data_IF_528659219264
#
_entry.id   IF_528659219264
#
_cell.length_a   1.000
_cell.length_b   1.000
_cell.length_c   1.000
_cell.angle_alpha   90.00
_cell.angle_beta   90.00
_cell.angle_gamma   90.00
#
_symmetry.space_group_name_H-M   'P 1'
#
loop_
_entity.id
_entity.type
_entity.pdbx_description
1 polymer ?
#
# COMPACT_ATOMS: atom_id res chain seq x y z
N UNK A 1 -22.13 -14.86 -17.10
CA UNK A 1 -22.24 -14.67 -16.07
C UNK A 1 -21.08 -14.14 -15.01
N UNK A 2 -21.11 -13.47 -14.77
CA UNK A 2 -19.71 -12.69 -13.62
C UNK A 2 -19.46 -14.02 -12.76
N UNK A 3 -18.07 -14.31 -12.34
CA UNK A 3 -18.13 -15.17 -11.31
C UNK A 3 -18.32 -14.78 -9.84
N UNK A 4 -19.59 -14.72 -9.50
CA UNK A 4 -20.47 -14.06 -8.18
C UNK A 4 -20.02 -14.00 -6.94
N UNK A 5 -18.98 -15.65 -7.04
CA UNK A 5 -18.42 -15.96 -5.75
C UNK A 5 -17.15 -15.50 -5.91
N UNK A 6 -16.50 -15.68 -6.77
CA UNK A 6 -14.62 -14.75 -6.78
C UNK A 6 -15.07 -13.60 -6.72
N UNK A 7 -16.40 -12.50 -6.88
CA UNK A 7 -16.25 -11.66 -6.87
C UNK A 7 -16.89 -10.87 -5.25
N UNK A 8 -17.67 -11.58 -5.03
CA UNK A 8 -17.88 -11.70 -3.23
C UNK A 8 -16.68 -11.63 -2.36
N UNK A 9 -16.18 -12.41 -2.87
CA UNK A 9 -14.67 -13.03 -1.97
C UNK A 9 -13.77 -11.75 -2.29
N UNK A 10 -13.40 -11.56 -3.31
CA UNK A 10 -12.78 -10.17 -3.44
C UNK A 10 -12.87 -8.74 -2.66
N UNK A 11 -14.38 -8.52 -2.78
CA UNK A 11 -14.81 -7.67 -2.25
C UNK A 11 -14.92 -7.66 -0.87
N UNK A 12 -14.73 -8.61 -0.56
CA UNK A 12 -14.99 -8.89 1.55
C UNK A 12 -14.05 -7.78 2.08
N UNK A 13 -14.59 -6.83 2.95
CA UNK A 13 -13.31 -6.09 3.42
C UNK A 13 -12.85 -4.98 2.50
N UNK A 14 -12.88 -4.59 1.61
CA UNK A 14 -12.21 -4.03 0.94
C UNK A 14 -13.04 -2.49 1.96
N UNK A 15 -11.14 -1.40 1.95
CA UNK A 15 -10.76 -0.70 2.50
C UNK A 15 -10.56 0.38 1.44
N UNK A 16 -10.72 1.94 1.99
CA UNK A 16 -9.79 2.97 1.31
C UNK A 16 -8.63 2.87 1.32
N UNK A 17 -7.76 3.35 0.96
CA UNK A 17 -6.29 3.99 0.23
C UNK A 17 -5.84 4.11 2.06
N UNK A 18 -5.16 3.49 2.83
CA UNK A 18 -4.01 4.00 3.88
C UNK A 18 -2.75 4.63 3.66
N UNK A 19 -2.05 5.97 3.98
CA UNK A 19 -1.32 6.35 3.71
C UNK A 19 -0.41 5.59 5.42
N UNK A 20 0.50 4.69 5.10
CA UNK A 20 1.64 4.21 5.97
C UNK A 20 2.38 5.17 6.68
N UNK A 21 2.43 5.14 8.03
CA UNK A 21 3.64 5.74 8.42
C UNK A 21 4.75 5.75 8.06
N UNK A 22 5.83 6.84 7.79
CA UNK A 22 7.08 7.04 7.53
C UNK A 22 7.72 5.59 8.60
N UNK A 23 8.75 5.16 7.90
CA UNK A 23 9.62 4.39 8.34
C UNK A 23 11.08 5.12 8.33
N UNK A 24 11.22 5.36 9.72
CA UNK A 24 12.67 5.84 9.78
C UNK A 24 14.07 5.19 9.62
N UNK A 25 14.58 5.44 8.79
CA UNK A 25 15.80 4.87 9.24
C UNK A 25 17.32 5.31 9.64
N UNK A 26 17.94 5.30 10.55
CA UNK A 26 18.85 6.16 11.15
C UNK A 26 20.20 5.91 10.18
N UNK A 27 20.09 4.81 9.59
CA UNK A 27 21.43 4.60 8.76
C UNK A 27 21.91 5.28 7.73
N UNK A 28 20.70 6.18 7.02
CA UNK A 28 20.79 7.38 6.24
C UNK A 28 20.73 8.19 6.88
N UNK A 29 21.47 9.36 6.16
CA UNK A 29 21.39 11.27 6.33
C UNK A 29 20.77 11.99 5.26
N UNK A 30 19.84 12.83 5.18
CA UNK A 30 20.22 14.21 4.49
C UNK A 30 21.41 15.06 4.79
N UNK A 31 22.05 15.67 3.84
CA UNK A 31 22.96 17.09 4.27
C UNK A 31 22.27 17.82 3.44
N UNK A 32 22.51 19.30 3.74
CA UNK A 32 21.94 20.44 3.33
C UNK A 32 22.84 21.31 3.48
N UNK A 33 22.83 22.27 3.02
CA UNK A 33 23.78 23.55 3.19
C UNK A 33 23.19 24.42 4.06
N UNK A 34 22.08 25.18 4.46
CA UNK A 34 21.52 26.11 5.24
C UNK A 34 20.59 25.57 6.19
N UNK A 35 20.28 26.17 6.88
CA UNK A 35 19.02 25.79 7.77
C UNK A 35 17.70 25.95 6.99
N UNK A 36 17.94 27.20 6.40
CA UNK A 36 16.34 27.51 5.39
C UNK A 36 15.93 25.98 5.00
N UNK A 37 17.55 25.68 4.36
CA UNK A 37 17.05 24.35 3.12
C UNK A 37 16.50 23.13 4.52
N UNK A 38 17.08 22.80 5.18
CA UNK A 38 16.57 22.13 6.35
C UNK A 38 15.37 21.96 6.51
N UNK A 39 14.64 23.26 7.54
CA UNK A 39 13.31 23.97 7.52
C UNK A 39 12.48 23.46 6.46
N UNK A 40 13.04 23.99 5.02
CA UNK A 40 12.33 23.23 4.04
C UNK A 40 12.00 21.88 4.00
N UNK A 41 12.91 21.09 3.59
CA UNK A 41 12.72 19.31 3.83
C UNK A 41 12.15 19.27 4.85
N UNK A 42 12.27 19.64 6.16
CA UNK A 42 11.44 19.32 7.59
C UNK A 42 10.02 19.72 7.04
N UNK A 43 9.75 20.33 6.65
CA UNK A 43 8.23 20.68 6.59
C UNK A 43 7.71 19.98 4.77
N UNK A 44 8.20 19.46 3.94
CA UNK A 44 7.81 18.43 3.34
C UNK A 44 8.13 17.31 3.68
N UNK A 45 8.23 17.32 5.16
CA UNK A 45 8.49 15.98 6.17
C UNK A 45 9.10 14.93 6.10
N UNK A 46 10.42 15.23 5.18
CA UNK A 46 11.56 14.44 5.18
C UNK A 46 12.61 13.94 5.65
N UNK A 47 12.07 14.30 6.82
CA UNK A 47 12.55 14.11 8.78
C UNK A 47 12.11 13.04 9.40
N UNK A 48 10.99 12.74 8.78
CA UNK A 48 10.11 11.49 9.26
C UNK A 48 11.31 10.23 8.94
N UNK A 49 11.18 10.13 7.65
CA UNK A 49 12.31 8.74 7.04
C UNK A 49 13.80 8.86 7.02
N UNK A 50 14.30 10.30 7.40
CA UNK A 50 16.07 10.14 7.31
C UNK A 50 16.01 11.47 8.40
N UNK A 51 17.24 11.20 8.93
CA UNK A 51 18.31 12.67 10.07
C UNK A 51 18.21 13.43 9.08
N UNK A 52 18.04 14.88 9.29
CA UNK A 52 18.54 16.19 8.31
C UNK A 52 19.56 16.59 9.04
N UNK A 53 21.15 17.10 8.88
CA UNK A 53 21.67 17.46 9.23
C UNK A 53 22.44 18.82 8.41
N UNK A 54 22.34 19.75 8.97
CA UNK A 54 22.87 20.80 8.58
C UNK A 54 24.55 21.00 8.19
N UNK A 55 25.17 21.44 7.44
CA UNK A 55 26.17 21.21 7.08
C UNK A 55 27.05 22.28 7.65
N UNK A 56 28.19 21.94 8.34
CA UNK A 56 28.93 23.51 9.32
C UNK A 56 30.77 23.25 9.04
N UNK A 57 31.03 24.13 9.01
CA UNK A 57 32.77 24.25 8.50
C UNK A 57 33.40 23.59 9.92
N UNK A 58 33.16 22.59 10.02
CA UNK A 58 33.52 21.69 11.40
C UNK A 58 34.60 20.44 10.89
N UNK A 59 35.64 20.26 11.04
CA UNK A 59 36.29 19.19 11.06
C UNK A 59 35.37 17.92 10.97
N UNK A 60 34.44 17.54 12.43
CA UNK A 60 33.89 16.84 12.83
C UNK A 60 32.78 16.43 11.95
N UNK A 61 32.50 17.62 11.16
CA UNK A 61 31.37 16.95 10.27
C UNK A 61 31.59 15.67 8.85
N UNK A 62 32.95 15.76 8.30
CA UNK A 62 33.29 14.41 8.02
C UNK A 62 33.08 12.89 8.70
N UNK A 63 34.26 13.18 10.07
CA UNK A 63 34.01 11.98 10.84
C UNK A 63 32.19 11.43 11.95
N UNK A 64 31.61 12.61 11.17
CA UNK A 64 30.06 12.41 11.92
C UNK A 64 29.53 11.83 10.29
N UNK A 65 29.41 12.23 9.23
CA UNK A 65 28.74 12.08 8.43
C UNK A 65 29.96 10.14 7.92
N UNK A 66 30.59 9.79 8.00
CA UNK A 66 31.07 8.33 8.29
C UNK A 66 30.09 6.88 9.00
N UNK A 67 29.43 7.65 9.92
CA UNK A 67 28.45 6.82 10.36
C UNK A 67 27.50 6.11 9.80
N UNK A 68 27.01 7.01 8.74
CA UNK A 68 26.13 6.98 7.68
C UNK A 68 26.08 6.20 6.14
N UNK A 69 25.73 5.27 6.51
CA UNK A 69 25.70 4.10 5.30
C UNK A 69 25.87 4.69 3.79
N UNK A 70 24.68 5.63 3.91
CA UNK A 70 24.19 6.51 2.22
C UNK A 70 23.48 7.99 2.94
N UNK A 71 24.53 9.37 2.53
CA UNK A 71 24.72 10.12 2.64
C UNK A 71 23.70 10.95 1.52
N UNK A 72 22.55 11.78 1.63
CA UNK A 72 21.98 12.53 0.74
C UNK A 72 22.31 13.84 0.50
N UNK A 73 23.02 14.53 -0.20
CA UNK A 73 24.27 15.75 -0.25
C UNK A 73 22.79 16.81 -0.89
N UNK A 74 21.78 16.73 -0.68
CA UNK A 74 20.61 17.70 -0.93
C UNK A 74 21.44 19.09 -1.06
N UNK A 75 22.07 19.68 -2.09
CA UNK A 75 22.32 21.46 -2.64
C UNK A 75 21.08 21.99 -2.80
N UNK A 76 21.60 23.13 -2.56
CA UNK A 76 20.61 24.48 -3.00
C UNK A 76 21.98 25.32 -4.18
N UNK A 77 23.03 25.67 -3.95
CA UNK A 77 24.30 26.30 -4.40
C UNK A 77 25.24 25.21 -4.50
N UNK A 78 25.13 24.35 -4.68
CA UNK A 78 26.90 23.08 -4.64
C UNK A 78 27.94 23.95 -4.01
N UNK A 79 27.87 24.24 -2.83
CA UNK A 79 29.35 24.99 -2.58
C UNK A 79 30.61 24.01 -1.62
N UNK A 80 29.88 22.73 -1.27
CA UNK A 80 30.12 21.70 -0.20
C UNK A 80 31.18 20.72 -1.87
N UNK A 81 32.48 20.48 -1.09
CA UNK A 81 33.07 19.27 -1.68
C UNK A 81 33.42 18.31 -1.27
N UNK A 82 33.23 17.13 -1.45
CA UNK A 82 33.27 16.03 -0.46
C UNK A 82 34.00 14.54 -1.70
N UNK A 83 34.89 15.33 -2.11
CA UNK A 83 35.84 14.25 -3.08
C UNK A 83 36.19 13.21 -1.59
N UNK A 84 36.14 12.45 -2.17
CA UNK A 84 36.55 10.71 -1.54
C UNK A 84 35.52 10.17 -0.93
N UNK A 85 34.01 10.68 -1.05
CA UNK A 85 32.84 9.71 -0.07
C UNK A 85 32.29 9.24 -1.16
N UNK A 86 32.34 7.71 -0.93
CA UNK A 86 31.77 6.51 -2.04
C UNK A 86 29.90 6.55 -1.62
N UNK A 87 29.59 6.87 -0.45
CA UNK A 87 28.40 6.67 -0.36
C UNK A 87 28.13 8.15 -0.08
N UNK A 88 28.19 9.27 -1.26
CA UNK A 88 26.98 10.08 -1.14
C UNK A 88 26.64 10.20 -2.50
N UNK A 89 25.20 10.51 -2.16
CA UNK A 89 24.57 10.86 -3.85
C UNK A 89 24.00 12.24 -3.87
N UNK A 90 24.54 13.25 -4.84
CA UNK A 90 23.98 14.78 -4.97
C UNK A 90 22.89 14.84 -5.40
N UNK A 91 21.90 15.70 -5.00
CA UNK A 91 20.41 15.83 -5.03
C UNK A 91 20.43 17.40 -5.26
N UNK A 92 19.84 17.77 -6.21
CA UNK A 92 19.39 18.83 -6.35
C UNK A 92 18.08 19.63 -5.43
N UNK A 93 18.16 20.45 -4.43
CA UNK A 93 16.92 20.96 -3.45
C UNK A 93 15.71 21.06 -4.14
N UNK A 94 15.91 21.49 -5.60
CA UNK A 94 14.48 21.57 -6.57
C UNK A 94 14.16 20.48 -7.16
N UNK A 95 14.23 19.30 -6.67
CA UNK A 95 13.56 17.88 -6.73
C UNK A 95 12.94 17.95 -6.24
N UNK A 96 11.36 16.44 -6.77
CA UNK A 96 10.39 16.33 -5.81
C UNK A 96 10.98 15.80 -4.67
N UNK A 97 9.64 16.07 -3.83
CA UNK A 97 10.22 15.13 -2.67
C UNK A 97 10.57 13.78 -2.39
N UNK A 98 9.71 12.52 -3.47
CA UNK A 98 9.80 11.46 -3.61
C UNK A 98 10.79 11.15 -4.64
N UNK A 99 11.82 12.12 -5.10
CA UNK A 99 12.75 11.76 -5.72
C UNK A 99 14.24 12.09 -4.70
N UNK A 100 13.90 12.78 -3.38
CA UNK A 100 14.99 12.96 -2.84
C UNK A 100 14.86 11.85 -1.88
N UNK A 101 13.41 11.23 -1.40
CA UNK A 101 13.02 10.15 -0.42
C UNK A 101 12.08 9.28 -0.96
N UNK A 102 12.70 8.36 -2.09
CA UNK A 102 11.86 7.59 -2.93
C UNK A 102 10.52 6.77 -2.38
N UNK A 103 10.96 6.57 -1.15
CA UNK A 103 10.45 5.36 0.00
C UNK A 103 8.89 6.20 0.22
N UNK A 104 9.06 7.46 0.04
CA UNK A 104 7.72 8.27 0.44
C UNK A 104 6.94 8.14 -0.52
N UNK A 105 7.04 7.34 -1.58
CA UNK A 105 5.48 6.91 -2.57
C UNK A 105 6.20 5.51 -2.88
N UNK A 106 7.36 4.68 -2.50
CA UNK A 106 7.35 2.87 -2.43
C UNK A 106 6.58 2.82 -1.48
N UNK A 107 6.54 3.32 -0.15
CA UNK A 107 5.47 2.70 1.31
C UNK A 107 4.57 2.49 0.73
N UNK A 108 3.77 3.81 0.28
CA UNK A 108 2.14 3.95 -0.07
C UNK A 108 1.84 2.89 -0.95
N UNK A 109 2.78 2.68 -1.77
CA UNK A 109 2.12 1.28 -2.84
C UNK A 109 2.28 -0.13 -2.35
N UNK A 110 3.81 -0.29 -1.39
CA UNK A 110 3.89 -1.40 -1.11
C UNK A 110 2.85 -2.08 0.29
N UNK A 111 2.60 -0.64 1.14
CA UNK A 111 1.11 -0.78 2.32
C UNK A 111 0.27 -1.41 1.74
N UNK A 112 -0.49 -0.88 0.48
CA UNK A 112 -1.68 -0.77 -0.28
C UNK A 112 -1.61 -2.15 -1.27
N UNK A 113 -0.43 -2.69 -1.66
CA UNK A 113 -0.39 -3.80 -2.35
C UNK A 113 -1.35 -4.67 -2.63
N UNK A 114 -2.11 -5.31 -1.39
CA UNK A 114 -2.58 -6.40 -1.40
C UNK A 114 -4.18 -5.86 -2.11
N UNK A 115 -4.26 -4.29 -1.31
CA UNK A 115 -5.81 -4.17 -1.87
C UNK A 115 -6.01 -3.48 -3.41
N UNK A 116 -4.85 -3.25 -3.81
CA UNK A 116 -4.60 -2.77 -5.18
C UNK A 116 -4.46 -4.38 -6.16
N UNK A 117 -3.81 -4.96 -5.77
CA UNK A 117 -3.98 -6.48 -6.37
C UNK A 117 -5.94 -7.14 -6.50
N UNK A 118 -6.12 -6.93 -5.45
CA UNK A 118 -7.87 -7.30 -5.19
C UNK A 118 -8.36 -6.04 -6.56
N UNK A 119 -8.53 -5.25 -6.30
CA UNK A 119 -8.88 -4.34 -6.99
C UNK A 119 -8.69 -4.15 -8.62
N UNK A 120 -7.32 -5.02 -8.95
CA UNK A 120 -6.98 -5.36 -10.28
C UNK A 120 -7.66 -6.43 -10.97
N UNK A 121 -8.03 -7.54 -9.72
CA UNK A 121 -8.54 -8.59 -9.97
C UNK A 121 -9.72 -8.69 -10.78
N UNK A 122 -10.57 -7.77 -9.53
CA UNK A 122 -12.03 -7.04 -9.60
C UNK A 122 -12.19 -6.53 -11.32
N UNK A 123 -11.38 -5.62 -11.32
CA UNK A 123 -11.38 -4.50 -12.81
C UNK A 123 -11.11 -5.64 -14.11
N UNK A 124 -10.60 -6.69 -13.67
CA UNK A 124 -10.27 -7.90 -15.12
C UNK A 124 -11.68 -8.74 -14.84
N UNK A 125 -12.30 -9.28 -13.85
CA UNK A 125 -13.90 -9.87 -13.87
C UNK A 125 -14.37 -9.06 -14.17
N UNK A 126 -14.87 -7.40 -14.66
CA UNK A 126 -15.90 -6.96 -14.79
C UNK A 126 -15.43 -6.60 -16.66
N UNK A 127 -14.31 -6.99 -16.95
CA UNK A 127 -14.00 -6.47 -18.63
C UNK A 127 -13.95 -5.23 -18.58
N UNK A 128 -13.20 -4.20 -17.55
CA UNK A 128 -12.26 -2.91 -17.69
C UNK A 128 -10.80 -2.85 -18.10
N UNK A 129 -10.42 -2.15 -18.49
CA UNK A 129 -8.98 -1.52 -18.19
C UNK A 129 -8.81 -0.82 -16.90
N UNK A 130 -7.10 -1.44 -16.21
CA UNK A 130 -6.75 -1.19 -15.25
C UNK A 130 -5.17 -0.58 -15.29
N UNK A 131 -5.07 0.54 -14.89
CA UNK A 131 -3.75 0.89 -14.02
C UNK A 131 -3.02 -0.08 -13.44
N UNK A 132 -3.67 -0.26 -12.68
CA UNK A 132 -3.23 -1.49 -11.63
C UNK A 132 -2.36 -2.62 -11.98
N UNK A 133 -2.48 -2.96 -13.05
CA UNK A 133 -1.51 -3.90 -13.39
C UNK A 133 0.30 -3.62 -13.85
N UNK A 134 -0.09 -2.32 -13.82
CA UNK A 134 1.54 -1.36 -13.81
C UNK A 134 2.47 -1.62 -12.76
N UNK A 135 1.92 -1.51 -11.51
CA UNK A 135 2.32 -1.06 -10.53
C UNK A 135 2.74 -2.63 -9.60
N UNK A 136 2.27 -3.99 -10.23
CA UNK A 136 3.26 -4.58 -9.78
C UNK A 136 4.52 -5.40 -10.45
N UNK A 137 4.95 -5.29 -11.40
CA UNK A 137 5.92 -5.35 -11.96
C UNK A 137 6.85 -4.72 -11.49
N UNK A 138 6.57 -3.07 -11.12
CA UNK A 138 7.62 -2.32 -10.30
C UNK A 138 7.81 -2.51 -8.90
N UNK A 139 6.91 -3.13 -8.10
CA UNK A 139 7.17 -3.44 -6.59
C UNK A 139 7.77 -4.94 -6.61
N UNK A 140 7.73 -5.66 -7.49
CA UNK A 140 8.21 -7.25 -7.49
C UNK A 140 10.03 -6.58 -8.25
N UNK A 141 10.11 -6.02 -8.82
CA UNK A 141 11.24 -5.66 -9.30
C UNK A 141 12.36 -4.94 -7.98
N UNK A 142 11.52 -3.99 -7.15
CA UNK A 142 12.15 -3.41 -6.05
C UNK A 142 12.68 -4.41 -5.03
N UNK A 143 11.55 -5.59 -5.25
CA UNK A 143 11.97 -6.94 -4.02
C UNK A 143 13.45 -7.99 -4.42
N UNK A 144 13.83 -7.43 -5.29
CA UNK A 144 14.47 -8.72 -6.20
C UNK A 144 15.85 -8.10 -6.38
N UNK A 145 16.23 -7.14 -5.86
CA UNK A 145 17.26 -6.05 -6.05
C UNK A 145 18.13 -6.10 -4.91
N UNK A 146 18.02 -6.87 -3.46
CA UNK A 146 18.49 -6.66 -2.55
C UNK A 146 18.79 -8.10 -2.21
N UNK A 147 19.14 -8.96 -2.72
CA UNK A 147 19.49 -10.33 -2.97
C UNK A 147 20.93 -10.71 -3.69
N UNK A 148 21.83 -10.07 -4.16
CA UNK A 148 22.83 -10.15 -4.76
C UNK A 148 24.37 -9.67 -3.76
N UNK A 149 24.60 -10.13 -2.90
CA UNK A 149 25.99 -10.01 -3.13
C UNK A 149 27.03 -11.07 -2.65
N UNK A 150 28.22 -10.68 -3.60
CA UNK A 150 30.02 -11.59 -3.42
C UNK A 150 30.10 -10.94 -2.25
N UNK A 151 30.74 -11.84 -1.13
CA UNK A 151 31.18 -11.86 -0.09
C UNK A 151 32.90 -11.94 -0.35
N UNK A 152 33.12 -10.46 -0.24
CA UNK A 152 34.71 -10.02 -0.56
C UNK A 152 35.61 -10.73 0.28
N UNK A 153 35.21 -11.08 1.66
CA UNK A 153 36.37 -11.45 2.69
C UNK A 153 36.50 -13.17 2.18
N UNK A 154 34.93 -13.64 2.19
CA UNK A 154 35.24 -15.37 1.65
C UNK A 154 35.74 -15.36 0.08
N UNK A 155 35.49 -14.99 -0.67
CA UNK A 155 36.67 -14.61 -1.90
C UNK A 155 37.98 -14.76 -1.82
N UNK A 156 38.33 -12.96 -1.14
CA UNK A 156 39.54 -12.87 -0.68
C UNK A 156 40.20 -14.64 0.02
N UNK A 157 39.76 -14.88 1.15
CA UNK A 157 40.47 -16.12 1.64
C UNK A 157 40.14 -17.30 0.84
N UNK A 158 39.61 -17.34 0.02
CA UNK A 158 39.53 -18.86 -0.61
C UNK A 158 40.93 -18.77 -1.34
N UNK A 159 40.60 -17.50 -2.35
CA UNK A 159 42.12 -17.66 -3.16
C UNK A 159 43.42 -17.46 -2.42
N UNK A 160 43.52 -16.84 -1.28
CA UNK A 160 44.49 -17.31 -0.48
C UNK A 160 45.32 -18.51 -0.47
N UNK A 161 44.47 -19.25 -0.11
CA UNK A 161 44.73 -20.40 0.14
C UNK A 161 45.10 -21.54 -1.25
N UNK A 162 44.72 -21.36 -2.39
CA UNK A 162 45.02 -21.69 -3.39
C UNK A 162 46.17 -21.19 -3.74
N UNK A 163 46.53 -19.44 -3.20
CA UNK A 163 48.08 -19.09 -3.33
C UNK A 163 48.75 -19.61 -2.98
N UNK A 164 48.55 -20.01 -1.53
CA UNK A 164 50.18 -20.52 -0.24
C UNK A 164 49.96 -22.03 -1.14
N UNK A 165 49.54 -22.98 -1.43
CA UNK A 165 49.59 -23.89 -2.26
C UNK A 165 50.56 -23.61 -3.39
N UNK A 166 50.24 -22.61 -4.02
CA UNK A 166 50.49 -22.93 -5.16
C UNK A 166 51.92 -22.10 -5.15
N UNK A 167 51.99 -21.10 -4.40
CA UNK A 167 53.73 -20.68 -3.79
C UNK A 167 54.76 -21.73 -3.08
N UNK A 168 53.70 -22.61 -2.36
CA UNK A 168 54.53 -23.75 -1.70
C UNK A 168 55.24 -24.38 -2.69
N UNK A 169 54.22 -25.26 -3.58
CA UNK A 169 55.21 -25.87 -4.74
C UNK A 169 55.93 -25.11 -5.57
N UNK A 170 55.72 -23.73 -5.87
CA UNK A 170 56.75 -23.51 -7.03
C UNK A 170 58.02 -23.07 -6.08
N UNK A 171 58.15 -22.94 -4.59
CA UNK A 171 59.43 -22.83 -3.68
C UNK A 171 59.98 -24.15 -3.60
N UNK A 172 59.51 -25.25 -3.60
CA UNK A 172 60.00 -26.38 -3.59
C UNK A 172 60.53 -26.65 -4.92
N UNK A 173 60.34 -26.29 -6.02
CA UNK A 173 60.72 -26.19 -7.20
C UNK A 173 61.75 -25.23 -8.04
N UNK A 174 62.27 -24.37 -6.99
CA UNK A 174 63.23 -23.76 -7.56
C UNK A 174 64.76 -23.56 -6.50
N UNK A 175 65.59 -23.47 -7.48
CA UNK A 175 66.90 -23.82 -6.38
C UNK A 175 67.23 -22.62 -6.04
N UNK A 176 67.33 -22.28 -4.64
CA UNK A 176 67.31 -21.19 -4.18
C UNK A 176 69.19 -21.27 -3.64
N UNK A 177 70.12 -20.49 -3.31
CA UNK A 177 70.51 -20.45 -3.02
C UNK A 177 70.98 -20.21 -1.11
N UNK A 178 71.89 -20.72 -0.53
CA UNK A 178 71.85 -20.47 0.64
C UNK A 178 71.61 -18.97 1.81
N UNK A 179 71.60 -17.54 0.99
CA UNK A 179 71.64 -16.39 1.26
C UNK A 179 70.25 -16.35 0.55
N UNK A 180 69.39 -16.86 -0.22
CA UNK A 180 68.04 -16.84 -0.62
C UNK A 180 67.00 -17.55 0.29
N UNK A 181 67.30 -18.65 0.88
CA UNK A 181 66.60 -19.61 1.96
C UNK A 181 67.18 -18.61 3.38
N UNK A 182 68.13 -17.72 3.46
CA UNK A 182 67.90 -17.21 4.96
C UNK A 182 67.05 -16.00 4.62
N UNK A 183 66.90 -15.32 3.42
CA UNK A 183 65.93 -14.18 3.21
C UNK A 183 64.50 -14.80 3.78
N UNK A 184 64.08 -15.55 2.54
CA UNK A 184 62.76 -16.33 3.21
C UNK A 184 62.71 -16.99 4.35
N UNK A 185 63.42 -17.62 5.11
CA UNK A 185 63.23 -17.59 6.64
C UNK A 185 62.76 -16.09 7.29
N UNK A 186 63.54 -15.21 7.03
CA UNK A 186 63.19 -13.79 7.82
C UNK A 186 61.90 -13.03 7.06
N UNK A 187 60.93 -14.04 6.53
CA UNK A 187 59.97 -13.87 5.44
C UNK A 187 60.41 -12.66 4.71
N UNK A 188 61.31 -12.40 4.42
CA UNK A 188 61.52 -11.58 3.10
C UNK A 188 62.00 -12.50 1.47
N UNK A 189 61.22 -12.17 0.55
CA UNK A 189 61.18 -13.03 -0.67
C UNK A 189 62.34 -12.93 -1.80
N UNK A 190 63.06 -13.67 -2.04
CA UNK A 190 63.81 -13.68 -2.63
C UNK A 190 63.27 -13.53 -4.31
N UNK A 191 64.75 -12.69 -4.99
CA UNK A 191 64.21 -11.81 -6.07
C UNK A 191 63.35 -13.08 -7.51
N UNK A 192 63.77 -14.06 -7.31
CA UNK A 192 63.41 -15.40 -7.94
C UNK A 192 62.04 -15.87 -7.62
N UNK A 193 61.68 -15.52 -6.48
CA UNK A 193 60.40 -15.81 -5.91
C UNK A 193 59.23 -14.42 -5.92
N UNK A 194 60.00 -13.40 -5.76
CA UNK A 194 58.91 -12.48 -6.28
C UNK A 194 58.66 -12.34 -7.81
N UNK A 195 58.99 -13.01 -8.32
CA UNK A 195 58.79 -12.97 -9.63
C UNK A 195 57.32 -13.92 -10.06
N UNK A 196 57.76 -15.02 -9.60
CA UNK A 196 56.61 -16.25 -9.74
C UNK A 196 55.42 -15.68 -8.31
N UNK A 197 55.43 -14.78 -7.18
CA UNK A 197 54.43 -14.46 -6.64
C UNK A 197 53.65 -12.79 -7.70
N UNK A 198 54.67 -12.43 -7.88
CA UNK A 198 53.83 -11.42 -8.92
C UNK A 198 52.83 -11.99 -9.90
N UNK A 199 53.16 -12.66 -10.80
CA UNK A 199 52.55 -13.99 -12.02
C UNK A 199 51.28 -13.98 -10.85
N UNK A 200 50.94 -15.02 -9.88
CA UNK A 200 50.46 -15.83 -9.30
C UNK A 200 49.03 -14.47 -8.73
N UNK A 201 49.69 -13.48 -7.91
CA UNK A 201 48.64 -12.34 -7.83
C UNK A 201 48.11 -12.12 -8.80
N UNK A 202 48.65 -11.78 -9.98
CA UNK A 202 48.33 -10.49 -10.83
C UNK A 202 46.92 -11.71 -11.72
N UNK A 203 46.98 -12.74 -11.57
CA UNK A 203 46.08 -14.03 -12.48
C UNK A 203 45.11 -13.42 -11.05
N UNK A 204 45.06 -13.95 -9.85
CA UNK A 204 44.17 -13.42 -8.87
C UNK A 204 43.65 -12.27 -8.73
N UNK A 205 44.02 -11.04 -9.07
CA UNK A 205 43.37 -10.02 -9.51
C UNK A 205 42.51 -9.91 -10.48
N UNK A 206 42.82 -10.46 -11.39
CA UNK A 206 41.76 -10.81 -12.67
C UNK A 206 40.34 -11.42 -12.28
N UNK A 207 40.77 -12.43 -10.97
CA UNK A 207 39.74 -13.45 -10.73
C UNK A 207 38.52 -12.36 -10.04
N UNK A 208 39.07 -11.25 -8.90
CA UNK A 208 37.92 -10.61 -8.48
C UNK A 208 37.88 -9.76 -8.80
N UNK A 209 38.58 -8.95 -10.00
CA UNK A 209 37.85 -8.37 -10.91
C UNK A 209 36.99 -8.84 -11.40
N UNK A 210 36.71 -9.94 -12.51
CA UNK A 210 35.88 -10.48 -12.71
C UNK A 210 34.57 -10.94 -11.68
N UNK A 211 35.03 -11.68 -10.59
CA UNK A 211 33.82 -11.60 -9.74
C UNK A 211 33.25 -10.78 -9.05
N UNK A 212 33.91 -9.70 -8.74
CA UNK A 212 33.86 -8.33 -7.69
C UNK A 212 33.13 -6.91 -8.84
N UNK A 213 33.83 -7.16 -9.79
CA UNK A 213 34.38 -5.93 -10.48
C UNK A 213 34.81 -4.47 -10.06
N UNK A 214 35.60 -5.02 -9.10
CA UNK A 214 36.82 -3.78 -8.83
C UNK A 214 37.77 -4.44 -8.91
N UNK A 215 38.76 -4.09 -9.45
CA UNK A 215 40.27 -3.52 -8.95
C UNK A 215 41.00 -3.73 -8.37
N UNK A 216 41.34 -4.38 -6.97
CA UNK A 216 42.40 -4.01 -5.93
C UNK A 216 43.15 -5.06 -5.47
N UNK A 217 43.89 -4.93 -4.40
CA UNK A 217 45.12 -5.74 -4.21
C UNK A 217 45.09 -6.30 -2.70
N UNK A 218 44.29 -7.26 -2.53
CA UNK A 218 44.30 -7.77 -0.63
C UNK A 218 45.22 -7.92 -0.42
N UNK A 219 46.60 -8.58 -0.70
CA UNK A 219 48.01 -9.23 -0.82
C UNK A 219 49.02 -8.85 -0.56
N UNK A 220 49.45 -8.91 0.97
CA UNK A 220 50.61 -8.38 1.42
C UNK A 220 51.72 -9.42 0.84
N UNK A 221 53.03 -9.06 0.16
CA UNK A 221 54.16 -9.57 -0.39
C UNK A 221 54.98 -10.12 0.91
N UNK A 222 54.34 -11.02 1.30
CA UNK A 222 54.71 -12.02 2.44
C UNK A 222 54.99 -13.08 1.85
N UNK A 223 55.73 -14.16 2.69
CA UNK A 223 55.48 -15.56 3.29
C UNK A 223 55.06 -15.78 4.34
N UNK A 224 54.13 -16.81 4.42
CA UNK A 224 52.79 -17.17 3.89
C UNK A 224 52.34 -15.66 3.82
N UNK A 225 51.46 -15.76 2.89
CA UNK A 225 50.83 -14.71 2.08
C UNK A 225 50.11 -14.08 3.06
N UNK A 226 50.22 -12.17 3.88
CA UNK A 226 48.91 -11.81 4.88
C UNK A 226 47.93 -11.02 3.92
N UNK A 227 46.79 -10.68 4.25
CA UNK A 227 46.09 -10.11 4.03
C UNK A 227 46.25 -8.76 4.07
N UNK A 228 45.38 -7.60 3.52
CA UNK A 228 45.76 -6.67 4.06
C UNK A 228 44.39 -6.02 4.37
N UNK A 229 43.20 -6.50 5.44
CA UNK A 229 43.02 -6.16 6.50
C UNK A 229 41.57 -4.81 5.87
N UNK A 230 42.43 -4.26 5.86
CA UNK A 230 42.19 -2.42 5.42
C UNK A 230 41.97 -1.94 4.09
N UNK A 231 42.66 -2.91 3.42
CA UNK A 231 42.16 -3.28 1.59
C UNK A 231 40.75 -3.46 1.37
N UNK A 232 40.82 -4.76 2.34
CA UNK A 232 39.12 -5.20 2.18
C UNK A 232 38.30 -4.39 2.42
N UNK A 233 38.95 -3.64 4.14
CA UNK A 233 37.45 -2.60 4.64
C UNK A 233 37.07 -1.53 3.56
N UNK A 234 38.21 -1.26 2.96
CA UNK A 234 37.85 0.32 2.00
C UNK A 234 37.24 -0.52 1.18
N UNK A 235 37.00 -1.93 0.36
CA UNK A 235 36.91 -2.34 -0.85
C UNK A 235 35.27 -2.96 0.16
N UNK A 236 34.63 -3.25 0.63
CA UNK A 236 33.45 -3.47 1.15
C UNK A 236 32.73 -2.00 1.37
N UNK A 237 33.46 -1.11 1.65
CA UNK A 237 32.64 0.15 1.88
C UNK A 237 32.13 0.61 0.79
N UNK A 238 33.16 1.11 -0.36
CA UNK A 238 33.00 1.08 -1.82
C UNK A 238 32.24 0.29 -2.52
N UNK A 239 31.73 -1.34 -2.06
CA UNK A 239 31.16 -2.60 -2.52
C UNK A 239 29.43 -2.01 -2.46
N UNK A 240 29.64 -1.44 -0.95
CA UNK A 240 28.36 -1.31 -0.17
C UNK A 240 27.13 0.09 -0.82
N UNK A 241 28.37 1.05 -0.72
CA UNK A 241 28.48 2.48 -1.06
C UNK A 241 27.87 2.39 -2.87
N UNK A 242 27.96 1.74 -3.63
CA UNK A 242 27.75 1.72 -4.94
C UNK A 242 27.10 0.45 -5.00
N UNK A 243 26.47 0.03 -4.44
CA UNK A 243 25.53 -1.03 -4.36
C UNK A 243 24.16 -0.10 -3.98
N UNK A 244 24.02 0.71 -2.69
CA UNK A 244 22.97 1.87 -2.29
C UNK A 244 22.86 2.62 -3.25
N UNK A 245 24.12 3.51 -3.86
CA UNK A 245 23.53 4.19 -4.94
C UNK A 245 22.92 3.51 -5.61
N UNK A 246 23.39 2.61 -6.58
CA UNK A 246 22.38 1.37 -7.48
C UNK A 246 21.14 1.31 -7.24
N UNK A 247 21.06 0.93 -5.67
CA UNK A 247 19.79 0.70 -5.12
C UNK A 247 18.67 2.18 -5.04
N UNK A 248 19.52 3.04 -4.69
CA UNK A 248 18.83 4.40 -4.54
C UNK A 248 18.34 4.90 -6.45
N UNK A 249 19.40 5.26 -7.13
CA UNK A 249 18.66 4.97 -8.60
C UNK A 249 17.32 4.45 -9.08
N UNK A 250 17.17 2.98 -8.76
CA UNK A 250 16.19 2.26 -9.08
C UNK A 250 15.02 2.70 -8.14
N UNK A 251 15.13 3.02 -7.29
CA UNK A 251 14.24 3.58 -6.07
C UNK A 251 13.50 4.59 -7.01
N UNK A 252 14.37 5.35 -7.06
CA UNK A 252 14.38 7.25 -7.29
C UNK A 252 13.20 6.82 -8.83
N UNK A 253 13.52 5.80 -10.04
CA UNK A 253 13.30 5.63 -10.63
C UNK A 253 11.52 4.71 -10.92
N UNK A 254 11.87 4.43 -10.25
CA UNK A 254 9.98 3.66 -9.61
C UNK A 254 9.49 4.43 -8.71
N UNK A 255 9.82 5.42 -7.75
CA UNK A 255 8.74 6.04 -7.13
C UNK A 255 8.57 7.13 -8.61
N UNK A 256 9.17 7.43 -9.23
CA UNK A 256 8.77 8.52 -10.33
C UNK A 256 7.73 7.76 -11.46
N UNK A 257 7.25 6.61 -11.59
CA UNK A 257 6.71 5.65 -12.16
C UNK A 257 5.42 5.94 -11.00
N UNK A 258 5.10 5.49 -10.29
CA UNK A 258 4.38 5.20 -9.24
C UNK A 258 3.72 6.71 -9.02
N UNK A 259 4.15 7.50 -8.77
CA UNK A 259 3.80 8.77 -8.64
C UNK A 259 2.92 9.54 -9.94
N UNK A 260 3.66 8.88 -11.01
CA UNK A 260 2.53 9.05 -12.04
C UNK A 260 1.03 9.12 -12.06
N UNK A 261 1.03 7.48 -11.99
CA UNK A 261 -0.36 6.52 -11.49
C UNK A 261 -0.92 6.20 -10.26
N UNK A 262 -0.36 7.62 -9.00
CA UNK A 262 -0.87 7.36 -7.81
C UNK A 262 -2.22 7.74 -8.03
N UNK A 263 -2.41 8.86 -8.19
CA UNK A 263 -4.00 9.45 -8.44
C UNK A 263 -5.05 8.78 -9.02
N UNK A 264 -4.82 7.84 -10.28
CA UNK A 264 -5.30 7.37 -10.90
C UNK A 264 -6.32 5.40 -10.05
N UNK A 265 -4.74 5.53 -9.95
CA UNK A 265 -4.72 4.17 -8.75
C UNK A 265 -6.09 3.97 -7.56
N UNK A 266 -5.90 5.07 -6.85
CA UNK A 266 -6.78 5.64 -6.03
C UNK A 266 -8.00 5.96 -5.96
N UNK A 267 -8.19 6.72 -7.33
CA UNK A 267 -9.52 6.73 -8.40
C UNK A 267 -9.94 5.34 -8.25
N UNK A 268 -9.20 4.50 -9.14
CA UNK A 268 -9.86 2.98 -9.33
C UNK A 268 -10.42 2.16 -8.07
N UNK A 269 -9.67 2.58 -6.86
CA UNK A 269 -9.97 1.81 -5.75
C UNK A 269 -11.60 2.46 -5.21
N UNK A 270 -11.61 3.77 -5.26
CA UNK A 270 -12.55 4.53 -4.99
C UNK A 270 -14.21 3.87 -5.77
N UNK A 271 -13.21 3.66 -7.57
CA UNK A 271 -14.73 3.48 -8.15
C UNK A 271 -14.93 1.64 -8.09
N UNK A 272 -14.11 0.83 -7.19
CA UNK A 272 -14.51 -0.14 -6.96
C UNK A 272 -15.27 -0.02 -5.69
N UNK A 273 -15.17 0.11 -4.81
CA UNK A 273 -15.27 0.35 -3.70
C UNK A 273 -17.06 1.30 -3.77
N UNK A 274 -17.16 2.06 -4.43
CA UNK A 274 -18.47 2.05 -4.95
C UNK A 274 -19.50 1.17 -5.59
N UNK A 275 -18.89 0.57 -6.44
CA UNK A 275 -19.34 -0.63 -7.33
C UNK A 275 -19.42 -2.37 -6.51
N UNK A 276 -18.54 -2.48 -5.06
CA UNK A 276 -19.12 -2.97 -4.27
C UNK A 276 -20.67 -2.68 -3.47
N UNK A 277 -20.73 -1.63 -3.23
CA UNK A 277 -22.25 -1.17 -2.85
C UNK A 277 -23.20 -1.48 -3.84
N UNK A 278 -23.11 -0.98 -5.01
CA UNK A 278 -24.39 -0.77 -6.26
C UNK A 278 -24.18 -2.52 -6.59
N UNK A 279 -23.04 -3.29 -6.31
CA UNK A 279 -23.09 -5.03 -6.68
C UNK A 279 -23.53 -5.85 -5.47
N UNK A 280 -23.79 -5.13 -3.70
CA UNK A 280 -24.57 -5.67 -2.91
C UNK A 280 -25.65 -5.51 -3.26
N UNK A 281 -26.42 -4.08 -3.23
CA UNK A 281 -27.84 -3.96 -3.84
C UNK A 281 -28.39 -4.91 -4.53
N UNK A 282 -27.48 -4.65 -5.65
CA UNK A 282 -27.80 -5.45 -6.68
C UNK A 282 -28.64 -7.25 -6.57
N UNK A 283 -27.36 -7.61 -5.95
CA UNK A 283 -27.38 -9.12 -5.42
C UNK A 283 -28.41 -9.03 -4.60
N UNK A 284 -28.60 -8.14 -3.80
CA UNK A 284 -29.61 -8.95 -2.98
C UNK A 284 -31.15 -7.95 -3.05
N UNK A 285 -31.44 -7.43 -3.92
CA UNK A 285 -32.65 -7.46 -4.69
C UNK A 285 -32.93 -8.47 -6.06
N UNK A 286 -31.83 -8.70 -6.33
CA UNK A 286 -32.18 -10.23 -7.49
C UNK A 286 -32.51 -12.11 -5.95
N UNK A 287 -31.93 -11.59 -5.13
CA UNK A 287 -31.86 -12.47 -4.48
C UNK A 287 -33.80 -12.85 -3.80
N UNK A 288 -34.06 -11.89 -3.25
CA UNK A 288 -35.64 -11.93 -3.09
C UNK A 288 -36.43 -11.14 -4.21
N UNK A 289 -36.37 -11.22 -5.19
CA UNK A 289 -37.11 -10.56 -5.60
C UNK A 289 -37.69 -8.86 -5.77
N UNK A 290 -36.67 -8.24 -5.24
CA UNK A 290 -37.08 -6.95 -4.98
C UNK A 290 -37.00 -5.71 -6.38
N UNK A 291 -37.74 -5.00 -6.41
CA UNK A 291 -38.03 -4.36 -7.58
C UNK A 291 -37.63 -2.90 -7.09
N UNK A 292 -37.33 -1.74 -8.02
CA UNK A 292 -37.03 -0.45 -7.89
C UNK A 292 -38.29 0.07 -7.70
N UNK A 293 -38.54 1.10 -6.94
CA UNK A 293 -38.98 1.62 -6.86
C UNK A 293 -39.57 3.02 -7.66
N UNK A 294 -40.99 3.26 -8.40
CA UNK A 294 -40.83 4.64 -8.89
C UNK A 294 -41.37 5.80 -8.32
N UNK A 295 -40.84 6.87 -8.49
CA UNK A 295 -41.38 8.50 -7.43
C UNK A 295 -42.31 9.01 -7.83
N UNK A 296 -44.21 9.49 -7.60
CA UNK A 296 -44.44 10.18 -7.69
C UNK A 296 -45.31 10.93 -6.84
N UNK A 297 -46.90 10.73 -7.58
CA UNK A 297 -47.57 12.10 -5.98
C UNK A 297 -48.67 11.33 -5.52
N UNK A 298 -48.34 9.58 -5.48
CA UNK A 298 -49.75 8.47 -5.19
C UNK A 298 -48.58 7.40 -4.09
N UNK A 299 -49.15 6.63 -3.37
CA UNK A 299 -48.74 5.07 -3.39
C UNK A 299 -49.77 4.39 -4.03
N UNK A 300 -49.38 3.46 -4.86
CA UNK A 300 -49.40 2.61 -5.55
C UNK A 300 -48.61 1.53 -5.57
N UNK A 301 -49.23 0.67 -5.37
CA UNK A 301 -48.57 -1.53 -5.05
C UNK A 301 -48.98 -2.38 -5.57
N UNK A 302 -48.52 -2.99 -6.11
CA UNK A 302 -49.15 -4.29 -6.92
C UNK A 302 -48.45 -5.75 -6.25
N UNK A 303 -48.77 -6.64 -5.89
CA UNK A 303 -48.15 -7.45 -5.26
C UNK A 303 -46.88 -7.00 -4.57
N UNK A 304 -47.34 -6.27 -3.61
CA UNK A 304 -46.42 -6.04 -2.27
C UNK A 304 -46.98 -7.07 -1.57
N UNK A 305 -45.50 -7.16 -0.61
CA UNK A 305 -45.08 -8.51 0.46
C UNK A 305 -44.69 -7.88 1.77
N UNK A 306 -44.74 -8.00 2.62
CA UNK A 306 -43.45 -7.75 4.05
C UNK A 306 -42.36 -8.42 3.62
N UNK A 307 -40.80 -7.21 4.13
CA UNK A 307 -40.35 -7.92 3.74
C UNK A 307 -39.51 -9.51 4.24
N UNK A 308 -39.85 -9.58 5.52
CA UNK A 308 -39.35 -10.72 6.14
C UNK A 308 -40.29 -11.42 5.86
N UNK A 309 -41.30 -11.63 5.08
CA UNK A 309 -41.90 -12.67 4.22
C UNK A 309 -41.62 -12.65 2.84
N UNK A 310 -40.67 -11.80 2.77
CA UNK A 310 -40.19 -11.88 1.02
C UNK A 310 -38.74 -12.72 1.22
N UNK A 311 -38.11 -12.02 2.55
CA UNK A 311 -36.68 -12.88 2.89
C UNK A 311 -36.93 -14.50 2.91
N UNK A 312 -37.95 -15.43 3.68
CA UNK A 312 -38.59 -16.36 3.61
C UNK A 312 -38.83 -17.25 2.39
N UNK A 313 -38.03 -17.88 1.67
CA UNK A 313 -38.27 -18.34 0.15
C UNK A 313 -39.35 -19.72 -0.01
N UNK A 314 -39.52 -20.19 1.75
CA UNK A 314 -40.09 -21.56 1.13
C UNK A 314 -41.52 -21.20 1.98
N UNK A 315 -42.36 -20.06 1.81
CA UNK A 315 -43.40 -19.74 2.58
C UNK A 315 -44.72 -20.24 1.33
N UNK A 316 -44.95 -21.00 0.79
CA UNK A 316 -45.64 -21.04 -0.59
C UNK A 316 -47.42 -20.50 -0.21
N UNK A 317 -47.93 -20.06 1.14
CA UNK A 317 -49.26 -19.25 1.35
C UNK A 317 -48.82 -18.12 1.44
N UNK A 318 -47.79 -17.80 1.51
CA UNK A 318 -47.75 -16.04 1.31
C UNK A 318 -48.41 -15.85 0.04
N UNK A 319 -49.51 -14.14 1.10
CA UNK A 319 -50.29 -13.52 0.24
C UNK A 319 -49.73 -12.21 -0.55
N UNK A 320 -49.46 -11.85 -1.89
CA UNK A 320 -49.24 -10.64 -1.91
C UNK A 320 -50.58 -9.35 -1.56
N UNK A 321 -50.28 -7.93 -1.54
CA UNK A 321 -51.13 -7.73 -1.48
C UNK A 321 -51.36 -6.06 -2.55
N UNK A 322 -52.07 -6.01 -3.49
CA UNK A 322 -52.10 -4.67 -4.09
C UNK A 322 -53.04 -3.12 -3.20
N UNK A 323 -52.03 -2.38 -2.59
CA UNK A 323 -52.59 -1.07 -2.03
C UNK A 323 -52.89 0.39 -2.89
N UNK A 324 -53.54 1.00 -3.43
CA UNK A 324 -53.51 2.52 -3.90
C UNK A 324 -54.22 3.31 -2.36
N UNK A 325 -53.32 4.87 -2.35
CA UNK A 325 -53.65 6.01 -1.81
C UNK A 325 -53.77 7.01 -2.67
N UNK A 326 -54.26 8.04 -3.44
CA UNK A 326 -54.06 9.21 -4.09
C UNK A 326 -54.33 10.37 -2.74
N UNK A 327 -54.10 11.05 -3.84
CA UNK A 327 -53.64 12.77 -3.26
C UNK A 327 -55.10 13.51 -2.84
N UNK A 328 -56.83 12.38 -3.40
CA UNK A 328 -58.11 12.60 -3.35
C UNK A 328 -58.34 11.77 -2.53
N UNK A 329 -58.34 10.15 -2.36
CA UNK A 329 -58.47 9.67 -1.40
C UNK A 329 -57.15 9.34 -0.70
N UNK A 330 -57.16 10.11 0.55
CA UNK A 330 -55.93 10.25 1.08
C UNK A 330 -55.94 9.68 2.50
N UNK A 331 -56.76 9.26 2.75
CA UNK A 331 -57.41 8.70 4.32
C UNK A 331 -57.43 6.81 3.66
N UNK A 332 -57.31 6.14 4.47
CA UNK A 332 -58.14 4.73 4.56
C UNK A 332 -58.42 3.85 5.57
N UNK A 333 -59.39 3.53 5.86
CA UNK A 333 -59.96 2.91 6.87
C UNK A 333 -59.95 1.45 6.80
N UNK A 334 -58.69 0.81 7.83
CA UNK A 334 -58.65 -0.80 7.68
C UNK A 334 -59.65 -1.29 8.02
N UNK A 335 -60.46 -2.21 7.97
CA UNK A 335 -61.24 -2.98 8.88
C UNK A 335 -61.13 -4.52 8.60
N UNK A 336 -61.71 -5.44 9.54
CA UNK A 336 -61.28 -6.64 9.49
C UNK A 336 -60.97 -7.66 10.74
N UNK A 337 -61.08 -8.90 11.12
CA UNK A 337 -60.56 -9.87 12.22
C UNK A 337 -58.97 -9.38 12.65
N UNK A 338 -58.69 -9.76 13.63
CA UNK A 338 -57.95 -9.57 14.40
C UNK A 338 -56.22 -10.34 13.90
N UNK A 339 -57.03 -11.35 13.10
CA UNK A 339 -55.86 -12.28 12.59
C UNK A 339 -55.61 -11.78 11.06
N UNK A 340 -56.55 -10.86 10.33
CA UNK A 340 -56.90 -10.49 8.95
C UNK A 340 -55.28 -9.81 8.38
N UNK A 341 -54.13 -9.74 9.12
CA UNK A 341 -53.29 -8.95 8.73
C UNK A 341 -52.97 -7.48 8.54
N UNK A 342 -53.70 -6.96 9.25
CA UNK A 342 -53.72 -5.34 9.16
C UNK A 342 -52.68 -5.15 9.95
N UNK A 343 -52.23 -5.19 11.09
CA UNK A 343 -50.92 -4.69 11.44
C UNK A 343 -49.22 -5.29 10.49
N UNK A 344 -49.71 -6.46 9.91
CA UNK A 344 -49.07 -6.44 8.39
C UNK A 344 -48.57 -5.49 7.41
N UNK A 345 -49.86 -5.55 6.88
CA UNK A 345 -50.39 -4.21 5.94
C UNK A 345 -49.70 -3.38 6.38
N UNK A 346 -49.91 -2.44 7.53
CA UNK A 346 -49.12 -1.41 8.18
C UNK A 346 -47.90 -1.24 8.23
N UNK A 347 -47.28 -2.19 8.59
CA UNK A 347 -45.61 -2.63 8.72
C UNK A 347 -45.12 -2.73 7.29
N UNK A 348 -45.72 -3.38 6.54
CA UNK A 348 -45.31 -3.26 4.99
C UNK A 348 -45.63 -1.93 3.83
N UNK A 349 -46.33 -1.38 4.38
CA UNK A 349 -46.45 0.25 3.82
C UNK A 349 -45.04 0.66 4.40
N UNK A 350 -45.11 0.70 5.69
CA UNK A 350 -44.03 1.59 6.34
C UNK A 350 -42.73 1.09 6.03
N UNK A 351 -42.24 -0.42 5.63
CA UNK A 351 -40.96 -0.40 5.10
C UNK A 351 -40.87 -0.36 3.60
N UNK A 352 -41.60 -0.48 2.80
CA UNK A 352 -41.83 -0.18 1.00
C UNK A 352 -41.46 1.32 1.13
N UNK A 353 -42.05 2.29 1.93
CA UNK A 353 -42.60 3.82 2.07
C UNK A 353 -40.82 4.43 2.32
N UNK A 354 -40.43 3.75 3.56
CA UNK A 354 -38.69 4.24 4.04
C UNK A 354 -37.64 3.46 3.04
N UNK A 355 -37.74 2.40 2.56
CA UNK A 355 -36.85 1.77 1.90
C UNK A 355 -37.19 2.32 0.18
N UNK A 356 -38.19 2.64 -0.44
CA UNK A 356 -38.25 3.64 -1.77
C UNK A 356 -37.24 4.99 -0.82
N UNK A 357 -37.42 5.80 -0.02
CA UNK A 357 -37.09 7.03 0.24
C UNK A 357 -35.50 6.84 0.34
N UNK A 358 -35.10 5.80 1.02
CA UNK A 358 -33.55 5.53 1.13
C UNK A 358 -32.69 5.02 -0.32
N UNK A 359 -33.43 5.15 -1.60
CA UNK A 359 -33.08 4.70 -2.97
C UNK A 359 -32.69 3.50 -2.90
N UNK A 360 -33.23 2.65 -2.09
CA UNK A 360 -33.25 1.15 -2.08
C UNK A 360 -34.16 0.52 -2.98
N UNK A 361 -33.91 -1.15 -3.05
CA UNK A 361 -35.39 -1.65 -3.93
C UNK A 361 -36.34 -1.98 -2.69
N UNK A 362 -37.53 -2.32 -3.09
CA UNK A 362 -38.88 -2.79 -2.65
C UNK A 362 -39.14 -4.02 -2.91
N UNK A 363 -39.91 -4.84 -1.76
CA UNK A 363 -40.48 -5.80 -1.93
C UNK A 363 -42.43 -6.15 -2.22
N UNK A 364 -42.33 -5.55 -3.75
CA UNK A 364 -43.01 -5.48 -4.42
C UNK A 364 -43.09 -5.71 -6.01
N UNK A 365 -43.65 -6.07 -6.69
CA UNK A 365 -43.82 -6.48 -7.97
C UNK A 365 -43.75 -5.06 -8.89
N UNK A 366 -44.66 -4.00 -8.77
CA UNK A 366 -45.07 -2.32 -8.99
C UNK A 366 -44.64 -1.52 -7.67
N UNK A 367 -44.15 -0.90 -7.65
CA UNK A 367 -43.77 0.17 -6.34
C UNK A 367 -44.02 1.79 -7.39
N UNK A 368 -45.03 2.60 -6.73
CA UNK A 368 -44.70 4.04 -6.78
C UNK A 368 -45.40 4.64 -5.79
N UNK A 369 -44.36 5.37 -5.35
CA UNK A 369 -44.24 5.57 -3.60
C UNK A 369 -44.27 6.78 -3.80
N UNK A 370 -44.88 8.19 -3.27
CA UNK A 370 -44.75 9.39 -3.17
C UNK A 370 -43.89 9.65 -1.65
N UNK A 371 -43.33 10.69 -1.68
CA UNK A 371 -41.98 10.96 -1.41
C UNK A 371 -42.34 11.94 0.24
N UNK A 372 -42.61 11.42 1.50
CA UNK A 372 -42.91 12.34 2.66
C UNK A 372 -41.72 13.00 3.47
N UNK A 373 -41.85 14.14 4.00
CA UNK A 373 -41.31 14.55 4.88
C UNK A 373 -41.59 14.14 5.99
N UNK A 374 -41.94 13.19 6.30
CA UNK A 374 -41.98 12.57 7.51
C UNK A 374 -43.29 11.30 7.47
N UNK A 375 -42.66 10.26 8.40
CA UNK A 375 -43.38 8.70 8.65
C UNK A 375 -43.41 8.43 9.42
N UNK A 376 -45.17 8.61 10.16
CA UNK A 376 -45.77 8.26 11.69
C UNK A 376 -45.73 6.94 11.72
N UNK A 377 -45.65 5.76 12.28
CA UNK A 377 -46.02 4.45 12.41
C UNK A 377 -46.40 4.52 14.31
N UNK A 378 -47.62 4.33 14.37
CA UNK A 378 -48.36 3.92 15.89
C UNK A 378 -48.37 3.01 16.24
N UNK A 379 -47.60 2.04 17.10
CA UNK A 379 -47.89 0.75 17.53
C UNK A 379 -49.51 0.81 17.96
N UNK A 380 -49.61 -0.29 18.02
CA UNK A 380 -51.12 -0.52 19.74
C UNK A 380 -50.38 -0.46 20.62
N UNK A 381 -51.25 0.04 21.48
CA UNK A 381 -50.89 -0.12 23.02
C UNK A 381 -51.73 -1.01 23.76
N UNK A 382 -51.82 -1.66 24.59
CA UNK A 382 -52.93 -2.61 24.71
C UNK A 382 -53.94 -2.58 25.79
N UNK A 383 -53.62 -1.26 26.86
CA UNK A 383 -54.44 -0.32 27.31
C UNK A 383 -54.75 1.05 26.93
N UNK A 384 -55.93 1.19 26.95
CA UNK A 384 -56.58 2.33 26.23
C UNK A 384 -57.74 3.15 27.17
N UNK A 385 -57.07 3.31 28.68
CA UNK A 385 -57.29 4.37 29.75
C UNK A 385 -57.35 5.85 28.96
N UNK A 386 -58.00 6.30 29.70
CA UNK A 386 -58.66 7.63 29.31
C UNK A 386 -57.25 8.65 29.08
N UNK A 387 -56.41 8.10 30.53
CA UNK A 387 -54.64 8.95 30.31
C UNK A 387 -53.68 8.59 28.88
N UNK A 388 -54.48 7.57 28.43
CA UNK A 388 -53.21 7.13 27.50
C UNK A 388 -54.12 7.44 26.14
N UNK A 389 -55.41 7.41 25.84
CA UNK A 389 -56.03 8.32 24.96
C UNK A 389 -55.67 9.78 24.68
N UNK A 390 -55.74 10.71 25.81
CA UNK A 390 -55.28 11.80 26.21
C UNK A 390 -53.82 11.92 25.51
N UNK A 391 -52.57 11.33 26.19
CA UNK A 391 -51.46 11.33 25.74
C UNK A 391 -51.37 11.08 24.05
N UNK A 392 -52.40 10.03 23.64
CA UNK A 392 -52.17 9.77 22.29
C UNK A 392 -52.63 11.37 21.61
N UNK A 393 -53.79 11.43 21.82
CA UNK A 393 -54.42 13.00 21.00
C UNK A 393 -52.83 14.18 21.23
N UNK A 394 -52.82 14.24 22.39
CA UNK A 394 -51.16 15.35 22.48
C UNK A 394 -50.18 15.26 21.29
N UNK A 395 -50.15 13.83 21.11
CA UNK A 395 -49.02 13.76 19.95
C UNK A 395 -49.81 13.70 18.54
N UNK A 396 -51.27 13.24 18.57
CA UNK A 396 -51.56 12.50 17.43
C UNK A 396 -51.88 14.31 16.27
N UNK A 397 -52.43 15.48 17.22
CA UNK A 397 -53.40 16.65 16.56
C UNK A 397 -51.78 17.27 16.31
N UNK A 398 -50.91 17.95 17.17
CA UNK A 398 -49.78 18.40 16.22
C UNK A 398 -49.33 17.84 14.98
N UNK A 399 -49.49 16.52 14.83
CA UNK A 399 -48.78 15.60 13.31
C UNK A 399 -50.01 16.16 12.41
N UNK A 400 -51.33 15.99 13.13
CA UNK A 400 -52.13 16.16 11.85
C UNK A 400 -52.82 17.32 11.09
N UNK A 401 -52.36 18.32 12.15
CA UNK A 401 -52.55 20.12 11.95
C UNK A 401 -50.87 20.86 11.18
N UNK A 402 -49.64 20.29 11.28
CA UNK A 402 -48.52 20.93 10.83
C UNK A 402 -48.72 20.31 9.18
N UNK A 403 -48.79 21.60 8.34
CA UNK A 403 -48.23 21.95 6.61
C UNK A 403 -47.16 21.33 6.49
N UNK A 404 -47.27 19.49 6.26
CA UNK A 404 -45.91 18.58 5.47
C UNK A 404 -46.51 17.48 4.75
N UNK A 405 -45.56 17.07 4.09
CA UNK A 405 -46.04 15.89 3.11
C UNK A 405 -45.92 15.00 4.16
N UNK A 406 -47.27 13.77 4.89
CA UNK A 406 -46.95 12.59 5.62
C UNK A 406 -47.74 12.21 5.66
N UNK A 407 -47.33 10.45 6.02
CA UNK A 407 -47.73 9.03 5.96
C UNK A 407 -47.74 8.84 7.57
N UNK A 408 -49.13 8.50 7.65
CA UNK A 408 -49.58 8.53 9.27
C UNK A 408 -50.12 7.03 9.30
N UNK A 409 -49.46 6.14 9.97
CA UNK A 409 -50.26 5.06 10.13
C UNK A 409 -50.63 4.31 11.42
N UNK A 410 -52.03 4.18 11.83
CA UNK A 410 -52.34 4.03 13.44
C UNK A 410 -52.63 2.33 13.26
#
# INVERSE_FOLDING_TARGET
QLPIIKLRGLMKNLKEVENPKAEYDASKVILVETEEDNSYLTDLGLNQYYPIITATDSPLLQEELMNYDLIFYVYSQGILDFEGMPNLVMINIEENDYEIVPEKIINFFTHNQDLFNRVYEIQKIRGLETILGEIIPIIDELNVIDKREVDIEELVNSLKQDMDEELENAIQNVDLEGDEILNLLNKNLPPKINKIFDEIINERKKIIREKTGFDFDPYLRKYPIEIDDSEIQRIQLEQSSKKENDIFDVKKSAAIELNSIKEQAIKEVEDVIKFDYEFSLGSFAYEYDLNAPEFGDEINLKEALHLELALRKDDKNTQTIDYKLTNDENIALLTGANSGGKTTLLETLTQISIMAQMGLPVSAGEAKIKLFDEIYHFSKKRSLDAGAFESFLNVFIPIVTTDSEKLVLL
#
